data_IF_697066915055
#
_entry.id   IF_697066915055
#
_cell.length_a   1.000
_cell.length_b   1.000
_cell.length_c   1.000
_cell.angle_alpha   90.00
_cell.angle_beta   90.00
_cell.angle_gamma   90.00
#
_symmetry.space_group_name_H-M   'P 1'
#
loop_
_entity.id
_entity.type
_entity.pdbx_description
1 polymer ?
#
# COMPACT_ATOMS: atom_id res chain seq x y z
N UNK A 1 -12.24 -0.22 -1.13
CA UNK A 1 -11.58 -0.62 -0.21
C UNK A 1 -12.02 -2.91 -0.12
N UNK A 2 -12.71 -3.14 -0.54
CA UNK A 2 -13.60 -4.38 -0.17
C UNK A 2 -12.43 -5.63 -1.10
N UNK A 3 -12.19 -5.18 -2.24
CA UNK A 3 -11.07 -5.93 -3.35
C UNK A 3 -9.81 -5.95 -3.00
N UNK A 4 -9.38 -4.50 -2.07
CA UNK A 4 -7.64 -4.75 -1.88
C UNK A 4 -8.12 -5.57 -0.58
N UNK A 5 -8.88 -6.21 0.20
CA UNK A 5 -8.57 -6.84 1.22
C UNK A 5 -8.97 -8.27 0.97
N UNK A 6 -9.56 -8.52 -0.09
CA UNK A 6 -9.29 -9.44 -0.47
C UNK A 6 -8.26 -9.81 -1.02
N UNK A 7 -7.56 -9.48 -2.03
CA UNK A 7 -6.61 -9.41 -2.73
C UNK A 7 -5.46 -9.69 -1.68
N UNK A 8 -5.36 -8.69 -0.87
CA UNK A 8 -4.06 -9.06 0.42
C UNK A 8 -4.04 -10.18 0.91
N UNK A 9 -5.19 -10.96 1.40
CA UNK A 9 -5.51 -12.36 2.01
C UNK A 9 -5.14 -13.18 0.79
N UNK A 10 -5.73 -13.62 -0.27
CA UNK A 10 -5.67 -14.20 -1.31
C UNK A 10 -4.14 -14.35 -2.10
N UNK A 11 -3.74 -13.46 -2.30
CA UNK A 11 -2.84 -13.05 -3.01
C UNK A 11 -1.39 -13.57 -2.22
N UNK A 12 -1.54 -12.49 -0.97
CA UNK A 12 -0.15 -12.21 0.20
C UNK A 12 -0.24 -13.50 1.08
N UNK A 13 -1.84 -13.71 1.44
CA UNK A 13 -1.77 -14.36 2.84
C UNK A 13 -2.02 -13.41 3.98
N UNK A 14 -2.39 -12.01 3.74
CA UNK A 14 -2.38 -11.28 4.67
C UNK A 14 -3.81 -10.53 5.10
N UNK A 15 -3.60 -10.31 6.44
CA UNK A 15 -5.52 -10.44 7.09
C UNK A 15 -5.04 -8.74 7.59
N UNK A 16 -5.55 -7.91 6.94
CA UNK A 16 -5.65 -6.61 7.50
C UNK A 16 -6.94 -6.40 8.47
N UNK A 17 -6.47 -6.01 9.28
CA UNK A 17 -7.50 -5.53 10.76
C UNK A 17 -8.45 -4.07 10.00
N UNK A 18 -9.68 -4.03 10.55
CA UNK A 18 -10.71 -3.16 10.56
C UNK A 18 -9.83 -1.39 10.44
N UNK A 19 -9.00 -1.01 11.24
CA UNK A 19 -8.38 -0.38 11.57
C UNK A 19 -6.98 0.33 10.88
N UNK A 20 -6.14 -0.83 10.37
CA UNK A 20 -5.28 -0.81 9.34
C UNK A 20 -6.40 -0.68 7.65
N UNK A 21 -7.38 -1.44 7.47
CA UNK A 21 -8.02 -0.78 6.23
C UNK A 21 -8.44 0.46 6.14
N UNK A 22 -8.58 1.35 7.14
CA UNK A 22 -9.37 2.67 7.33
C UNK A 22 -8.04 3.63 7.53
N UNK A 23 -6.84 3.10 7.76
CA UNK A 23 -5.25 3.49 7.45
C UNK A 23 -5.01 3.71 6.05
N UNK A 24 -5.80 2.61 5.38
CA UNK A 24 -5.04 2.72 3.69
C UNK A 24 -6.19 3.62 3.06
N UNK A 25 -7.57 3.68 3.56
CA UNK A 25 -8.14 4.43 3.06
C UNK A 25 -7.93 6.00 3.21
N UNK A 26 -7.37 6.14 4.72
CA UNK A 26 -7.04 7.78 4.36
C UNK A 26 -5.49 8.21 3.58
N UNK A 27 -4.66 7.07 3.87
CA UNK A 27 -3.63 7.26 2.76
C UNK A 27 -3.89 6.87 1.69
N UNK A 28 -4.79 6.73 0.84
CA UNK A 28 -5.08 6.53 -0.49
C UNK A 28 -5.70 8.24 -1.26
N UNK A 29 -6.58 8.81 0.32
CA UNK A 29 -7.02 10.06 0.06
C UNK A 29 -5.86 11.08 0.05
N UNK A 30 -5.18 11.14 1.11
CA UNK A 30 -3.73 11.99 0.98
C UNK A 30 -3.30 11.91 -0.18
N UNK A 31 -3.02 10.74 -0.88
CA UNK A 31 -2.39 10.11 -2.27
C UNK A 31 -2.51 11.24 -3.21
N UNK A 32 -4.04 10.98 -3.19
CA UNK A 32 -4.61 11.42 -4.44
C UNK A 32 -4.67 13.08 -4.45
N UNK A 33 -5.10 13.34 -3.04
CA UNK A 33 -5.29 15.39 -2.84
C UNK A 33 -3.68 15.40 -3.07
N UNK A 34 -2.82 15.00 -2.96
CA UNK A 34 -1.16 15.89 -2.73
C UNK A 34 -1.02 15.49 -3.98
N UNK A 35 -1.02 14.47 -4.83
CA UNK A 35 -1.04 14.45 -6.25
C UNK A 35 -1.61 15.19 -7.30
N UNK A 36 -2.76 15.55 -7.09
CA UNK A 36 -3.12 16.85 -7.60
C UNK A 36 -2.46 17.78 -7.37
N UNK A 37 -2.08 18.62 -6.93
CA UNK A 37 -1.16 19.50 -6.11
C UNK A 37 0.30 19.46 -6.67
N UNK A 38 0.79 18.31 -6.57
CA UNK A 38 2.57 18.01 -6.85
C UNK A 38 3.16 17.46 -8.06
N UNK A 39 2.02 16.38 -8.44
CA UNK A 39 2.27 15.68 -9.27
C UNK A 39 3.43 14.29 -8.93
N UNK A 40 3.29 14.05 -7.58
CA UNK A 40 3.43 12.76 -7.23
C UNK A 40 3.99 11.18 -8.06
N UNK A 41 2.49 10.96 -8.31
CA UNK A 41 2.53 9.88 -9.33
C UNK A 41 1.66 9.86 -10.47
N UNK A 42 2.06 9.09 -11.73
CA UNK A 42 1.08 9.61 -12.85
C UNK A 42 -0.08 8.82 -12.39
N UNK A 43 -0.64 7.97 -11.34
CA UNK A 43 -1.42 7.41 -11.15
C UNK A 43 -2.19 7.87 -10.17
N UNK A 44 -3.21 8.07 -10.39
CA UNK A 44 -4.40 9.07 -9.67
C UNK A 44 -5.87 7.90 -9.95
N UNK A 45 -6.23 6.85 -10.39
CA UNK A 45 -7.08 5.84 -10.08
C UNK A 45 -6.58 5.10 -8.94
N UNK A 46 -8.16 5.33 -8.36
CA UNK A 46 -8.23 4.37 -6.94
C UNK A 46 -7.97 2.91 -6.88
N UNK A 47 -8.09 2.78 -7.82
CA UNK A 47 -7.89 1.03 -8.33
C UNK A 47 -6.47 1.03 -8.32
N UNK A 48 -6.06 1.07 -9.43
CA UNK A 48 -4.68 1.71 -9.74
C UNK A 48 -3.74 1.75 -8.24
N UNK A 49 -3.95 2.35 -7.88
CA UNK A 49 -3.29 2.79 -6.40
C UNK A 49 -3.12 1.75 -5.70
N UNK A 50 -4.23 0.97 -5.06
CA UNK A 50 -4.22 0.05 -4.10
C UNK A 50 -3.46 -1.20 -4.93
N UNK A 51 -3.92 -1.65 -6.11
CA UNK A 51 -3.13 -2.55 -6.81
C UNK A 51 -1.23 -2.33 -7.07
N UNK A 52 -1.02 -1.02 -7.20
CA UNK A 52 0.68 -0.67 -8.21
C UNK A 52 1.14 -0.53 -6.73
N UNK A 53 0.70 0.41 -5.94
CA UNK A 53 1.18 0.96 -4.72
C UNK A 53 1.24 0.20 -3.76
N UNK A 54 -0.08 -0.10 -2.67
CA UNK A 54 -0.58 -0.75 -1.78
C UNK A 54 -0.21 -2.49 -1.74
N UNK A 55 -0.91 -2.96 -2.98
CA UNK A 55 0.07 -4.57 -2.73
C UNK A 55 0.93 -4.51 -3.42
N UNK A 56 1.37 -3.50 -4.14
CA UNK A 56 3.29 -4.26 -4.72
C UNK A 56 4.14 -4.10 -3.55
N UNK A 57 4.21 -2.71 -2.67
CA UNK A 57 4.79 -2.56 -1.27
C UNK A 57 4.64 -3.85 -0.43
N UNK A 58 3.27 -4.16 0.18
CA UNK A 58 3.30 -4.90 0.78
C UNK A 58 3.52 -6.57 0.58
N UNK A 59 4.18 -6.88 -1.03
CA UNK A 59 4.38 -7.78 -1.64
C UNK A 59 5.82 -8.27 -0.65
N UNK A 60 6.68 -7.46 -0.25
CA UNK A 60 7.68 -7.20 0.22
C UNK A 60 7.77 -8.09 1.73
N UNK A 61 6.55 -8.38 2.54
CA UNK A 61 6.46 -9.05 3.37
C UNK A 61 6.57 -10.27 3.04
N UNK A 62 6.23 -11.22 1.85
CA UNK A 62 6.72 -12.30 1.39
C UNK A 62 7.97 -12.79 1.55
N UNK A 63 8.95 -11.91 1.13
CA UNK A 63 10.34 -12.39 0.93
C UNK A 63 10.48 -12.13 2.35
N UNK A 64 10.38 -11.15 3.52
CA UNK A 64 10.67 -11.12 4.93
C UNK A 64 10.00 -12.11 5.89
N UNK A 65 9.25 -12.66 5.56
CA UNK A 65 7.83 -13.13 6.87
C UNK A 65 9.26 -13.91 7.70
N UNK A 66 9.65 -14.61 6.99
CA UNK A 66 10.76 -15.79 7.87
C UNK A 66 11.47 -15.58 8.39
N UNK A 67 12.13 -14.00 8.56
CA UNK A 67 13.24 -13.48 8.84
C UNK A 67 13.11 -11.79 9.28
N UNK A 68 12.09 -11.81 10.11
CA UNK A 68 11.55 -10.31 10.48
C UNK A 68 12.51 -9.23 10.82
N UNK A 69 12.76 -8.31 9.66
CA UNK A 69 14.34 -7.21 10.03
C UNK A 69 13.67 -6.01 11.37
N UNK A 70 14.10 -6.12 12.49
CA UNK A 70 13.75 -5.40 13.30
C UNK A 70 14.21 -3.56 12.79
N UNK A 71 15.08 -3.60 11.93
CA UNK A 71 15.40 -2.03 11.29
C UNK A 71 15.29 -2.09 9.72
N UNK A 72 14.35 -1.38 9.04
CA UNK A 72 13.87 -1.08 7.52
C UNK A 72 14.40 0.25 7.47
N UNK A 73 15.21 0.34 6.23
CA UNK A 73 15.52 1.35 5.62
C UNK A 73 14.79 1.38 4.31
N UNK A 74 13.66 2.72 3.70
CA UNK A 74 13.46 2.93 2.35
C UNK A 74 14.47 3.68 1.81
N UNK A 75 15.06 3.56 0.54
CA UNK A 75 15.76 4.34 -0.22
C UNK A 75 15.34 4.60 -1.36
N UNK A 76 14.85 6.09 -1.23
CA UNK A 76 13.90 6.54 -2.36
C UNK A 76 12.96 6.73 -2.81
N UNK A 77 11.85 6.85 -1.35
CA UNK A 77 10.10 6.57 -0.97
C UNK A 77 9.71 7.22 -1.97
N UNK A 78 10.25 8.52 -2.26
CA UNK A 78 9.13 9.34 -2.97
C UNK A 78 7.78 10.21 -2.35
N UNK A 79 6.76 9.19 -2.65
CA UNK A 79 5.54 9.23 -2.11
C UNK A 79 4.93 8.63 -1.02
N UNK A 80 5.91 8.11 -0.81
CA UNK A 80 5.51 6.56 0.28
C UNK A 80 6.01 5.92 -0.20
#
# INVERSE_FOLDING_TARGET
MNDFVSYAREILGINLTASQVTAFEIYEKELIDWNARHSLTAIADPRQIRIKHFLDSLSCILAIKDTPAHRIIDVGTGAG
#
